data_IF_007723745665
#
_entry.id   IF_007723745665
#
_cell.length_a   1.000
_cell.length_b   1.000
_cell.length_c   1.000
_cell.angle_alpha   90.00
_cell.angle_beta   90.00
_cell.angle_gamma   90.00
#
_symmetry.space_group_name_H-M   'P 1'
#
loop_
_entity.id
_entity.type
_entity.pdbx_description
1 polymer ?
#
# COMPACT_ATOMS: atom_id res chain seq x y z
N UNK A 1 -14.62 1.53 -18.38
CA UNK A 1 -13.73 0.66 -18.79
C UNK A 1 -13.44 0.02 -17.68
N UNK A 2 -13.52 -1.50 -17.43
CA UNK A 2 -12.95 -2.14 -16.58
C UNK A 2 -11.80 -3.11 -16.45
N UNK A 3 -11.08 -2.87 -15.52
CA UNK A 3 -9.81 -3.78 -15.30
C UNK A 3 -9.86 -5.02 -15.33
N UNK A 4 -8.94 -5.60 -15.77
CA UNK A 4 -9.14 -6.71 -16.09
C UNK A 4 -8.70 -7.72 -14.64
N UNK A 5 -9.39 -8.55 -14.71
CA UNK A 5 -9.13 -9.35 -12.96
C UNK A 5 -8.03 -9.71 -12.81
N UNK A 6 -7.12 -9.85 -13.50
CA UNK A 6 -5.33 -10.03 -13.30
C UNK A 6 -4.38 -9.24 -12.78
N UNK A 7 -5.04 -7.86 -13.45
CA UNK A 7 -4.58 -6.85 -12.59
C UNK A 7 -4.42 -5.94 -11.43
N UNK A 8 -5.79 -6.41 -11.04
CA UNK A 8 -6.60 -6.46 -9.75
C UNK A 8 -5.97 -7.34 -8.51
N UNK A 9 -5.64 -8.64 -8.86
CA UNK A 9 -5.04 -9.79 -8.25
C UNK A 9 -3.36 -9.36 -8.34
N UNK A 10 -3.03 -9.01 -9.25
CA UNK A 10 -1.22 -8.49 -9.31
C UNK A 10 -1.42 -7.41 -8.18
N UNK A 11 -2.62 -6.45 -8.08
CA UNK A 11 -2.43 -5.27 -7.06
C UNK A 11 -2.66 -6.00 -5.83
N UNK A 12 -3.16 -6.59 -5.79
CA UNK A 12 -3.97 -6.55 -3.86
C UNK A 12 -2.69 -8.26 -4.02
N UNK A 13 -1.74 -8.50 -4.58
CA UNK A 13 -0.67 -9.52 -3.99
C UNK A 13 0.45 -8.43 -4.10
N UNK A 14 0.86 -7.13 -4.75
CA UNK A 14 1.71 -6.06 -4.31
C UNK A 14 1.35 -5.49 -3.10
N UNK A 15 0.67 -4.77 -2.95
CA UNK A 15 -0.23 -4.58 -1.91
C UNK A 15 -0.15 -5.66 -0.18
N UNK A 16 -0.10 -6.59 -0.37
CA UNK A 16 0.00 -7.97 0.64
C UNK A 16 1.68 -8.02 0.79
N UNK A 17 2.41 -7.99 0.19
CA UNK A 17 3.99 -7.60 -0.15
C UNK A 17 4.35 -6.10 0.53
N UNK A 18 3.85 -5.11 0.13
CA UNK A 18 4.06 -4.30 0.70
C UNK A 18 3.31 -4.05 2.81
N UNK A 19 2.55 -5.12 2.56
CA UNK A 19 2.08 -5.25 4.15
C UNK A 19 3.46 -5.66 4.91
N UNK A 20 4.11 -7.28 4.21
CA UNK A 20 5.00 -7.65 4.57
C UNK A 20 6.16 -6.72 4.89
N UNK A 21 6.48 -6.24 4.01
CA UNK A 21 7.13 -5.25 4.41
C UNK A 21 7.32 -3.92 5.34
N UNK A 22 6.50 -3.65 5.49
CA UNK A 22 6.13 -2.75 6.38
C UNK A 22 6.46 -3.51 7.51
N UNK A 23 5.58 -5.03 7.99
CA UNK A 23 5.60 -5.52 9.13
C UNK A 23 7.43 -6.07 9.10
N UNK A 24 8.36 -6.08 9.00
CA UNK A 24 9.80 -6.44 8.79
C UNK A 24 10.43 -5.16 9.75
N UNK A 25 9.54 -4.20 9.54
CA UNK A 25 10.33 -3.01 10.46
C UNK A 25 9.17 -2.49 11.68
N UNK A 26 9.19 -3.14 12.76
CA UNK A 26 8.40 -3.05 14.01
C UNK A 26 8.13 -1.19 13.71
N UNK A 27 9.09 -0.48 13.66
CA UNK A 27 8.88 0.82 13.64
C UNK A 27 8.00 1.09 12.38
N UNK A 28 8.12 0.69 11.33
CA UNK A 28 7.37 0.96 10.07
C UNK A 28 5.95 0.58 10.52
N UNK A 29 5.92 -0.28 10.61
CA UNK A 29 4.16 -1.23 10.94
C UNK A 29 3.62 -0.32 12.22
N UNK A 30 4.33 0.40 12.90
CA UNK A 30 3.92 1.22 13.94
C UNK A 30 3.25 2.60 13.61
N UNK A 31 4.18 2.65 12.84
CA UNK A 31 3.55 4.10 12.16
C UNK A 31 2.39 4.22 11.60
N UNK A 32 2.56 2.79 10.14
CA UNK A 32 1.19 2.77 10.06
C UNK A 32 0.10 2.86 10.31
N UNK A 33 0.42 1.67 11.82
CA UNK A 33 -0.53 1.78 12.14
C UNK A 33 -1.47 2.74 12.60
N UNK A 34 -0.17 3.59 13.21
CA UNK A 34 -0.38 4.52 13.95
C UNK A 34 -1.39 5.89 13.02
N UNK A 35 -1.08 6.14 11.76
CA UNK A 35 -1.30 6.99 11.32
C UNK A 35 -2.90 6.31 9.99
N UNK A 36 -3.19 5.13 9.95
CA UNK A 36 -4.13 4.39 9.85
C UNK A 36 -5.23 4.89 10.78
N UNK A 37 -4.93 5.02 12.21
CA UNK A 37 -5.88 4.80 12.90
C UNK A 37 -6.27 3.46 13.58
N UNK A 38 -5.41 2.45 13.04
CA UNK A 38 -5.55 1.42 14.37
C UNK A 38 -4.84 0.52 15.18
N UNK A 39 -5.82 -0.01 16.02
CA UNK A 39 -5.05 -0.62 17.50
C UNK A 39 -4.74 -0.97 16.75
N UNK A 40 -3.14 -1.54 17.64
CA UNK A 40 -2.10 -2.31 17.58
C UNK A 40 -2.70 -3.73 17.59
N UNK A 41 -3.61 -4.35 18.44
CA UNK A 41 -4.54 -5.33 19.24
C UNK A 41 -5.63 -5.60 18.29
N UNK A 42 -5.79 -4.42 17.23
CA UNK A 42 -7.05 -4.54 16.21
C UNK A 42 -6.54 -5.17 14.85
N UNK A 43 -5.19 -5.44 14.88
CA UNK A 43 -4.81 -5.55 13.42
C UNK A 43 -5.34 -6.49 12.61
N UNK A 44 -5.59 -7.89 13.39
CA UNK A 44 -5.86 -9.08 13.02
C UNK A 44 -7.52 -9.02 12.18
N UNK A 45 -8.22 -8.13 12.88
CA UNK A 45 -9.53 -7.78 12.21
C UNK A 45 -9.83 -6.79 11.51
N UNK A 46 -8.55 -5.56 11.34
CA UNK A 46 -8.50 -4.60 10.30
C UNK A 46 -8.09 -5.70 9.15
N UNK A 47 -7.21 -6.25 9.30
CA UNK A 47 -6.48 -7.05 8.27
C UNK A 47 -7.32 -7.71 7.35
N UNK A 48 -8.35 -8.03 8.37
CA UNK A 48 -9.77 -9.06 7.37
C UNK A 48 -10.65 -7.99 6.32
N UNK A 49 -10.48 -6.51 6.77
CA UNK A 49 -11.17 -5.93 6.15
C UNK A 49 -10.92 -5.53 4.63
N UNK A 50 -12.10 -5.29 4.28
CA UNK A 50 -11.86 -4.98 2.37
C UNK A 50 -10.89 -3.90 1.70
N UNK A 51 -11.02 -2.73 3.09
CA UNK A 51 -10.32 -1.57 2.57
C UNK A 51 -8.98 -1.60 3.31
N UNK A 52 -8.20 -2.69 3.72
CA UNK A 52 -6.81 -3.10 4.71
C UNK A 52 -5.67 -2.76 3.48
N UNK A 53 -5.70 -3.60 2.62
CA UNK A 53 -4.94 -3.33 1.58
C UNK A 53 -4.68 -2.02 0.85
N UNK A 54 -6.09 -1.28 0.08
CA UNK A 54 -5.86 -0.51 0.24
C UNK A 54 -5.55 0.90 0.97
N UNK A 55 -5.74 0.92 2.28
CA UNK A 55 -4.90 1.46 3.31
C UNK A 55 -3.33 1.75 3.03
N UNK A 56 -3.12 0.54 3.13
CA UNK A 56 -1.54 -0.30 3.00
C UNK A 56 -1.07 0.77 1.91
N UNK A 57 -1.70 0.22 0.73
CA UNK A 57 -0.80 1.45 -0.91
C UNK A 57 -1.45 2.86 -0.01
N UNK A 58 -2.16 3.29 0.19
CA UNK A 58 -2.58 4.89 0.47
C UNK A 58 -1.00 4.84 0.86
N UNK A 59 -0.76 4.19 2.25
CA UNK A 59 0.44 4.78 2.88
C UNK A 59 1.59 4.70 2.72
N UNK A 60 2.05 4.04 1.24
CA UNK A 60 3.16 4.12 0.37
C UNK A 60 2.97 4.93 0.01
N UNK A 61 1.71 5.78 -0.51
CA UNK A 61 1.37 6.76 -1.33
C UNK A 61 1.78 7.84 -1.16
N UNK A 62 1.52 8.12 0.19
CA UNK A 62 1.86 9.48 0.64
C UNK A 62 3.23 9.42 1.25
N UNK A 63 3.41 8.74 1.61
CA UNK A 63 5.62 8.89 1.53
C UNK A 63 6.42 8.49 0.72
N UNK A 64 6.75 9.44 -0.24
CA UNK A 64 7.70 8.65 -1.24
C UNK A 64 8.99 8.06 -0.98
N UNK A 65 9.67 8.25 0.23
CA UNK A 65 11.03 7.57 0.74
C UNK A 65 10.24 6.32 1.09
N UNK A 66 9.38 6.16 1.30
CA UNK A 66 9.03 4.68 1.92
C UNK A 66 8.28 3.81 0.73
N UNK A 67 7.97 4.50 -0.25
CA UNK A 67 7.22 3.88 -1.49
C UNK A 67 8.91 3.69 -2.41
N UNK A 68 9.62 4.46 -2.05
CA UNK A 68 11.06 3.64 -3.06
C UNK A 68 11.60 2.46 -2.16
N UNK A 69 12.12 2.77 -1.05
CA UNK A 69 12.48 2.10 -0.50
C UNK A 69 11.81 0.39 -0.65
N UNK A 70 10.66 0.44 -0.88
CA UNK A 70 9.68 -0.67 -0.65
C UNK A 70 9.66 -0.87 -2.09
N UNK A 71 9.98 -0.57 -3.28
CA UNK A 71 10.10 -0.68 -4.99
C UNK A 71 11.23 -1.55 -4.80
N UNK A 72 12.60 -0.61 -4.21
CA UNK A 72 13.52 -1.08 -4.66
C UNK A 72 13.57 -2.86 -3.59
N UNK A 73 13.10 -2.59 -2.67
CA UNK A 73 12.67 -4.21 -1.99
C UNK A 73 12.36 -5.30 -3.03
N UNK A 74 11.08 -4.87 -3.42
CA UNK A 74 10.44 -5.48 -4.21
C UNK A 74 11.55 -5.69 -5.54
N UNK A 75 12.58 -5.24 -6.07
CA UNK A 75 13.34 -5.19 -7.29
C UNK A 75 12.58 -4.36 -8.40
N UNK A 76 11.28 -3.88 -8.27
CA UNK A 76 10.59 -3.04 -9.62
C UNK A 76 10.49 -1.91 -9.27
N UNK A 77 9.99 -1.29 -10.44
CA UNK A 77 10.22 0.27 -10.80
C UNK A 77 8.89 1.07 -9.98
N UNK A 78 9.30 2.12 -9.02
CA UNK A 78 8.50 3.18 -8.46
C UNK A 78 7.36 3.03 -8.88
N UNK A 79 7.38 3.34 -10.36
CA UNK A 79 5.59 3.63 -11.20
C UNK A 79 4.75 2.00 -10.99
N UNK A 80 5.58 0.77 -10.66
CA UNK A 80 4.96 -0.09 -11.16
C UNK A 80 4.14 0.10 -9.90
N UNK A 81 4.39 0.04 -8.84
CA UNK A 81 3.91 0.50 -7.41
C UNK A 81 2.83 1.76 -7.81
N UNK A 82 3.15 2.44 -8.27
CA UNK A 82 1.69 3.49 -8.34
C UNK A 82 0.79 3.17 -9.43
N UNK A 83 1.14 2.09 -10.27
CA UNK A 83 0.03 1.60 -11.33
C UNK A 83 -0.58 0.49 -10.31
N UNK A 84 -0.27 0.05 -9.27
CA UNK A 84 -0.85 -1.17 -8.81
C UNK A 84 -1.94 -0.64 -7.46
N UNK A 85 -1.30 0.79 -7.21
CA UNK A 85 -2.21 1.77 -6.49
C UNK A 85 -3.37 2.08 -7.27
N UNK A 86 -3.27 2.62 -8.69
CA UNK A 86 -4.29 2.96 -9.16
C UNK A 86 -5.15 1.93 -9.38
N UNK A 87 -4.89 0.72 -10.19
CA UNK A 87 -5.50 -0.39 -10.30
C UNK A 87 -6.32 -0.82 -8.83
N UNK A 88 -6.56 -0.53 -7.51
CA UNK A 88 -6.88 -0.36 -6.35
C UNK A 88 -7.89 1.12 -6.39
N UNK A 89 -7.60 1.70 -7.11
CA UNK A 89 -9.15 2.96 -7.05
C UNK A 89 -7.98 4.35 -6.12
N UNK A 90 -6.93 3.90 -5.94
CA UNK A 90 -6.47 5.18 -5.28
C UNK A 90 -5.84 6.36 -6.47
N UNK A 91 -6.33 7.54 -6.26
CA UNK A 91 -5.72 8.44 -7.29
C UNK A 91 -5.18 9.63 -6.45
N UNK A 92 -3.57 9.23 -6.91
CA UNK A 92 -2.32 10.19 -6.09
C UNK A 92 -3.28 11.75 -6.16
N UNK A 93 -2.62 12.28 -5.54
CA UNK A 93 -2.98 13.58 -5.23
C UNK A 93 -2.74 14.54 -6.46
N UNK A 94 -3.99 14.38 -6.99
CA UNK A 94 -3.91 15.32 -8.58
C UNK A 94 -3.34 16.73 -8.64
N UNK A 95 -3.67 17.31 -7.59
CA UNK A 95 -3.56 18.68 -7.17
C UNK A 95 -1.98 18.75 -6.87
N UNK A 96 -1.83 17.82 -5.57
CA UNK A 96 -0.36 17.57 -5.17
C UNK A 96 0.78 17.82 -6.43
N UNK A 97 0.28 16.99 -7.83
CA UNK A 97 1.37 16.76 -8.65
C UNK A 97 1.33 17.77 -10.01
N UNK A 98 0.67 19.14 -9.72
CA UNK A 98 0.05 19.55 -10.77
C UNK A 98 1.04 20.30 -11.20
#
# INVERSE_FOLDING_TARGET
>A
MTLRPGERDLAESLAANALAFLAAEPERLERFLSLAGIDPGGIRAAAASPGFLVAVMEHLMSDEPLLLAFAANEGIKPERVVKAAHALGIVPWERGFA
#
